data_IF_973230554005
#
_entry.id   IF_973230554005
#
_cell.length_a   1.000
_cell.length_b   1.000
_cell.length_c   1.000
_cell.angle_alpha   90.00
_cell.angle_beta   90.00
_cell.angle_gamma   90.00
#
_symmetry.space_group_name_H-M   'P 1'
#
loop_
_entity.id
_entity.type
_entity.pdbx_description
1 polymer ?
#
# COMPACT_ATOMS: atom_id res chain seq x y z
N UNK A 1 -18.33 -57.12 14.84
CA UNK A 1 -16.78 -57.38 14.44
C UNK A 1 -15.72 -56.88 15.12
N UNK A 2 -15.07 -57.78 15.24
CA UNK A 2 -13.79 -57.85 14.76
C UNK A 2 -13.02 -56.47 14.34
N UNK A 3 -11.69 -56.38 15.12
CA UNK A 3 -10.77 -57.07 15.09
C UNK A 3 -9.29 -56.28 15.75
N UNK A 4 -8.25 -56.63 16.99
CA UNK A 4 -7.04 -55.94 16.95
C UNK A 4 -6.44 -54.52 16.88
N UNK A 5 -5.90 -54.44 18.46
CA UNK A 5 -4.17 -54.24 18.48
C UNK A 5 -3.61 -54.22 17.33
N UNK A 6 -2.08 -53.72 17.88
CA UNK A 6 -1.30 -53.47 18.98
C UNK A 6 -0.52 -52.55 18.71
N UNK A 7 0.02 -52.04 20.22
CA UNK A 7 1.68 -51.58 20.50
C UNK A 7 2.63 -50.81 19.74
N UNK A 8 3.22 -50.38 20.95
CA UNK A 8 4.54 -49.52 20.73
C UNK A 8 5.47 -49.89 20.00
N UNK A 9 6.36 -48.67 19.70
CA UNK A 9 8.16 -48.92 19.98
C UNK A 9 8.43 -47.55 19.06
N UNK A 10 9.59 -46.83 20.39
CA UNK A 10 10.48 -45.67 20.58
C UNK A 10 11.74 -46.02 19.85
N UNK A 11 12.60 -45.25 19.96
CA UNK A 11 14.20 -45.16 19.70
C UNK A 11 15.01 -44.97 18.28
N UNK A 12 15.31 -43.53 18.36
CA UNK A 12 16.63 -42.95 18.64
C UNK A 12 17.64 -43.36 18.07
N UNK A 13 18.11 -42.32 16.87
CA UNK A 13 19.63 -41.70 16.87
C UNK A 13 19.73 -40.22 16.13
N UNK A 14 20.63 -39.16 16.49
CA UNK A 14 22.02 -39.27 16.92
C UNK A 14 22.85 -39.30 16.38
N UNK A 15 23.42 -38.17 15.56
CA UNK A 15 24.60 -38.07 14.84
C UNK A 15 25.33 -36.80 14.88
N UNK A 16 26.60 -36.19 15.78
CA UNK A 16 27.65 -35.48 15.21
C UNK A 16 28.56 -35.71 16.12
N UNK A 17 29.97 -36.46 15.40
CA UNK A 17 30.84 -34.91 14.84
C UNK A 17 31.57 -35.01 13.66
N UNK A 18 32.61 -34.43 13.22
CA UNK A 18 33.25 -33.27 13.57
C UNK A 18 34.36 -32.45 13.10
N UNK A 19 34.45 -31.62 13.50
CA UNK A 19 36.32 -31.05 13.10
C UNK A 19 37.06 -30.80 11.79
N UNK A 20 37.65 -29.52 11.51
CA UNK A 20 38.72 -29.29 11.09
C UNK A 20 39.40 -29.26 9.71
N UNK A 21 40.02 -28.59 9.04
CA UNK A 21 41.14 -27.87 8.92
C UNK A 21 41.49 -26.73 8.31
N UNK A 22 42.23 -25.42 8.77
CA UNK A 22 43.39 -24.74 7.86
C UNK A 22 42.73 -24.21 6.22
N UNK A 23 43.37 -22.77 5.87
CA UNK A 23 44.48 -21.80 6.63
C UNK A 23 44.23 -20.72 5.68
N UNK A 24 45.04 -19.31 6.32
CA UNK A 24 45.53 -18.41 5.97
C UNK A 24 45.04 -17.45 4.79
N UNK A 25 44.81 -16.19 4.39
CA UNK A 25 46.08 -15.07 5.25
C UNK A 25 45.78 -13.82 5.82
N UNK A 26 46.69 -13.47 6.24
CA UNK A 26 46.89 -11.79 6.43
C UNK A 26 46.31 -10.70 5.51
N UNK A 27 46.14 -9.37 5.71
CA UNK A 27 46.79 -8.07 6.28
C UNK A 27 45.90 -7.16 6.89
N UNK A 28 46.39 -6.52 8.25
CA UNK A 28 46.89 -5.28 8.97
C UNK A 28 46.10 -4.23 8.11
N UNK A 29 44.89 -3.34 8.82
CA UNK A 29 45.65 -1.82 9.29
C UNK A 29 45.15 -1.53 10.58
N UNK A 30 46.54 -0.63 11.38
CA UNK A 30 46.18 -0.30 12.57
C UNK A 30 46.04 1.27 12.63
N UNK A 31 44.78 1.20 13.63
CA UNK A 31 45.68 3.03 14.08
C UNK A 31 44.38 2.77 15.63
N UNK A 32 44.91 3.64 16.39
CA UNK A 32 44.27 3.64 17.52
C UNK A 32 44.14 4.97 18.38
N UNK A 33 43.03 5.19 19.39
CA UNK A 33 42.75 5.50 20.27
C UNK A 33 40.98 5.34 20.88
N UNK A 34 41.03 5.18 22.34
CA UNK A 34 41.16 5.49 23.35
C UNK A 34 40.14 6.81 23.26
N UNK A 35 39.59 6.89 24.64
CA UNK A 35 39.57 6.54 25.81
C UNK A 35 37.97 5.90 26.83
N UNK A 36 38.51 5.80 28.10
CA UNK A 36 37.01 4.88 29.23
C UNK A 36 35.87 5.68 29.10
N UNK A 37 34.95 4.93 29.51
CA UNK A 37 33.34 4.71 30.04
C UNK A 37 33.12 5.40 31.37
N UNK A 38 31.92 5.24 31.56
CA UNK A 38 31.41 5.96 32.54
C UNK A 38 29.43 5.03 33.05
N UNK A 39 29.68 4.39 33.61
CA UNK A 39 28.25 3.73 33.82
C UNK A 39 27.78 4.29 35.27
N UNK A 40 26.46 4.97 35.36
CA UNK A 40 25.20 4.20 35.19
C UNK A 40 23.87 5.00 35.54
N UNK A 41 22.96 4.85 34.92
CA UNK A 41 21.43 5.02 35.43
C UNK A 41 20.96 6.21 36.05
N UNK A 42 20.19 6.90 34.96
CA UNK A 42 18.90 6.79 35.68
C UNK A 42 17.11 6.81 34.79
N UNK A 43 16.16 6.62 35.74
CA UNK A 43 14.88 6.35 34.85
C UNK A 43 13.75 8.19 34.65
N UNK A 44 13.22 8.18 33.35
CA UNK A 44 12.07 9.12 33.67
C UNK A 44 11.50 9.41 32.31
N UNK A 45 10.14 9.42 31.83
CA UNK A 45 9.64 10.28 31.60
C UNK A 45 9.09 10.87 29.90
N UNK A 46 8.70 9.99 29.06
CA UNK A 46 7.38 10.39 27.70
C UNK A 46 7.81 11.67 26.81
N UNK A 47 8.35 11.40 26.18
CA UNK A 47 6.95 11.59 24.67
C UNK A 47 7.74 10.62 23.56
N UNK A 48 6.66 9.64 22.58
CA UNK A 48 7.05 9.78 21.84
C UNK A 48 6.68 10.46 20.81
N UNK A 49 7.97 11.05 19.91
CA UNK A 49 7.44 11.68 18.73
C UNK A 49 7.14 11.23 17.60
N UNK A 50 5.61 11.23 17.35
CA UNK A 50 5.35 11.31 15.64
C UNK A 50 6.33 11.14 14.96
N UNK A 51 7.01 9.74 14.28
CA UNK A 51 7.42 9.79 13.04
C UNK A 51 7.29 10.67 12.05
N UNK A 52 7.41 11.00 11.13
CA UNK A 52 7.85 11.60 10.10
C UNK A 52 6.63 12.66 9.23
N UNK A 53 5.79 12.82 9.67
CA UNK A 53 5.16 13.69 9.06
C UNK A 53 5.63 14.91 8.22
N UNK A 54 6.52 14.61 6.96
CA UNK A 54 6.76 15.20 6.12
C UNK A 54 5.51 16.00 5.51
N UNK A 55 5.86 17.44 5.89
CA UNK A 55 4.73 18.43 5.07
C UNK A 55 3.77 17.72 4.09
N UNK A 56 2.69 17.51 4.44
CA UNK A 56 1.88 17.59 2.79
C UNK A 56 2.30 19.28 2.67
N UNK A 57 2.25 19.22 0.99
CA UNK A 57 2.43 20.43 0.38
C UNK A 57 0.64 20.81 0.39
N UNK A 58 0.85 21.75 0.49
CA UNK A 58 -0.87 22.36 0.68
C UNK A 58 -1.25 21.88 -0.62
N UNK A 59 -2.02 21.28 -0.88
CA UNK A 59 -2.95 20.84 -1.95
C UNK A 59 -3.36 21.81 -2.32
N UNK A 60 -3.67 22.18 -3.85
CA UNK A 60 -3.71 22.91 -5.13
C UNK A 60 -5.94 22.67 -4.67
N UNK A 61 -6.27 24.05 -4.83
CA UNK A 61 -7.64 24.20 -4.83
C UNK A 61 -8.16 22.94 -6.02
N UNK A 62 -8.66 21.86 -6.02
CA UNK A 62 -9.33 21.26 -6.89
C UNK A 62 -10.56 22.07 -7.76
N UNK A 63 -10.78 22.17 -8.79
CA UNK A 63 -11.80 22.87 -9.33
C UNK A 63 -13.25 22.20 -8.96
N UNK A 64 -14.57 22.52 -8.82
CA UNK A 64 -15.61 22.02 -8.84
C UNK A 64 -15.98 20.56 -9.04
N UNK A 65 -16.14 20.48 -9.76
CA UNK A 65 -16.07 19.65 -10.97
C UNK A 65 -14.91 18.01 -10.33
N UNK A 66 -14.02 18.50 -10.53
CA UNK A 66 -12.93 16.81 -9.71
C UNK A 66 -13.27 17.11 -8.36
N UNK A 67 -13.73 18.05 -7.44
CA UNK A 67 -13.97 17.94 -6.13
C UNK A 67 -14.68 17.31 -5.86
N UNK A 68 -15.89 17.57 -6.55
CA UNK A 68 -17.40 16.53 -6.74
C UNK A 68 -17.18 14.84 -7.32
N UNK A 69 -16.35 14.61 -8.05
CA UNK A 69 -15.79 13.44 -8.57
C UNK A 69 -15.09 12.79 -7.64
N UNK A 70 -14.18 13.75 -6.49
CA UNK A 70 -13.86 12.84 -5.72
C UNK A 70 -14.68 12.44 -4.72
N UNK A 71 -15.57 13.29 -4.23
CA UNK A 71 -16.68 12.49 -3.17
C UNK A 71 -17.81 11.58 -3.72
N UNK A 72 -18.38 11.51 -5.06
CA UNK A 72 -18.60 10.61 -5.14
C UNK A 72 -17.72 9.11 -5.52
N UNK A 73 -16.74 8.91 -5.62
CA UNK A 73 -15.59 8.28 -5.61
C UNK A 73 -15.42 7.56 -3.91
N UNK A 74 -15.63 8.75 -3.65
CA UNK A 74 -15.24 8.27 -1.79
C UNK A 74 -16.22 7.50 -1.22
N UNK A 75 -17.86 8.16 -1.58
CA UNK A 75 -19.44 8.11 -1.41
C UNK A 75 -19.44 6.59 -2.28
N UNK A 76 -18.90 5.86 -3.10
CA UNK A 76 -18.87 4.28 -3.82
C UNK A 76 -17.73 3.71 -2.95
N UNK A 77 -16.60 4.47 -2.44
CA UNK A 77 -15.27 3.58 -1.39
C UNK A 77 -16.38 3.06 0.09
N UNK A 78 -17.27 3.61 0.14
CA UNK A 78 -17.94 3.02 1.36
C UNK A 78 -18.66 1.68 1.13
N UNK A 79 -19.15 1.10 -0.09
CA UNK A 79 -19.50 -0.05 -0.63
C UNK A 79 -18.41 -1.11 -0.74
N UNK A 80 -17.08 -0.73 -0.35
CA UNK A 80 -16.06 -1.11 -1.47
C UNK A 80 -15.80 -2.87 -0.39
N UNK A 81 -16.54 -3.29 -0.05
CA UNK A 81 -16.19 -4.82 0.47
C UNK A 81 -17.13 -5.72 -1.13
N UNK A 82 -18.43 -5.09 -1.13
CA UNK A 82 -18.34 -5.02 -2.61
C UNK A 82 -18.07 -5.21 -3.90
N UNK A 83 -17.68 -3.87 -4.06
CA UNK A 83 -16.77 -3.15 -5.29
C UNK A 83 -15.11 -4.34 -5.39
N UNK A 84 -15.40 -4.51 -7.19
CA UNK A 84 -13.92 -4.68 -7.48
C UNK A 84 -13.43 -3.85 -7.82
N UNK A 85 -11.77 -4.32 -7.53
CA UNK A 85 -10.90 -2.70 -8.16
C UNK A 85 -11.16 -2.46 -9.31
N UNK A 86 -11.20 -0.76 -9.31
CA UNK A 86 -11.51 -0.36 -10.46
C UNK A 86 -11.09 1.06 -10.87
N UNK A 87 -11.04 1.89 -11.47
CA UNK A 87 -10.58 3.44 -11.92
C UNK A 87 -11.65 3.44 -12.63
N UNK A 88 -12.23 4.81 -11.50
CA UNK A 88 -13.23 6.25 -12.48
C UNK A 88 -12.66 7.08 -13.24
N UNK A 89 -13.05 7.55 -14.16
CA UNK A 89 -12.66 8.22 -15.14
C UNK A 89 -13.66 9.19 -15.21
N UNK A 90 -13.23 10.77 -14.64
CA UNK A 90 -13.84 12.15 -15.14
C UNK A 90 -13.56 12.42 -16.45
N UNK A 91 -14.61 12.64 -17.71
CA UNK A 91 -14.28 13.05 -18.95
C UNK A 91 -14.66 14.62 -19.34
N UNK A 92 -14.84 15.21 -19.92
CA UNK A 92 -15.13 16.62 -19.85
C UNK A 92 -15.82 16.90 -19.36
N UNK A 93 -15.95 18.35 -19.04
CA UNK A 93 -17.53 19.03 -18.44
C UNK A 93 -18.83 18.56 -19.24
N UNK A 94 -19.72 18.14 -18.86
CA UNK A 94 -20.72 17.92 -19.28
C UNK A 94 -22.19 18.85 -18.49
N UNK A 95 -23.50 18.29 -18.58
CA UNK A 95 -24.43 18.86 -17.81
C UNK A 95 -25.36 18.14 -16.68
N UNK A 96 -24.31 16.75 -16.39
CA UNK A 96 -24.39 15.84 -15.50
C UNK A 96 -23.34 14.76 -15.15
N UNK A 97 -23.08 14.70 -13.88
CA UNK A 97 -21.48 13.99 -13.73
C UNK A 97 -21.86 13.04 -13.70
N UNK A 98 -22.82 11.68 -13.99
CA UNK A 98 -22.96 10.48 -14.43
C UNK A 98 -22.95 10.17 -15.20
N UNK A 99 -22.95 11.31 -16.56
CA UNK A 99 -23.07 10.79 -17.96
C UNK A 99 -21.52 10.91 -18.54
N UNK A 100 -20.26 12.18 -17.17
CA UNK A 100 -19.30 12.35 -17.61
C UNK A 100 -18.46 11.58 -16.95
N UNK A 101 -18.47 10.47 -16.25
CA UNK A 101 -18.53 9.65 -15.48
C UNK A 101 -18.00 8.04 -16.16
N UNK A 102 -16.86 7.44 -16.56
CA UNK A 102 -16.53 6.20 -16.72
C UNK A 102 -15.82 5.31 -15.59
N UNK A 103 -15.95 3.53 -16.00
CA UNK A 103 -15.20 3.04 -15.30
C UNK A 103 -14.42 1.88 -15.93
N UNK A 104 -13.40 1.89 -15.66
CA UNK A 104 -12.25 0.57 -16.21
C UNK A 104 -12.60 -0.62 -15.27
N UNK A 105 -12.73 -1.15 -15.19
CA UNK A 105 -12.51 -2.75 -13.91
C UNK A 105 -11.11 -3.22 -14.30
N UNK A 106 -9.97 -3.09 -13.78
CA UNK A 106 -8.65 -3.35 -12.71
C UNK A 106 -8.61 -4.70 -11.79
N UNK A 107 -9.30 -5.38 -12.17
CA UNK A 107 -8.98 -6.59 -10.19
C UNK A 107 -7.57 -7.33 -10.87
N UNK A 108 -7.41 -7.74 -12.01
CA UNK A 108 -6.32 -8.52 -12.83
C UNK A 108 -4.92 -7.71 -12.60
N UNK A 109 -4.92 -6.65 -12.91
CA UNK A 109 -3.93 -5.56 -12.42
C UNK A 109 -3.10 -5.96 -11.22
N UNK A 110 -3.71 -6.20 -10.01
CA UNK A 110 -3.17 -5.89 -8.56
C UNK A 110 -2.21 -7.63 -8.68
N UNK A 111 -2.51 -8.80 -9.62
CA UNK A 111 -2.06 -10.11 -9.67
C UNK A 111 -0.09 -10.17 -9.68
N UNK A 112 0.00 -9.45 -10.81
CA UNK A 112 1.84 -9.30 -11.06
C UNK A 112 2.29 -7.78 -11.46
N UNK A 113 3.15 -7.84 -11.00
CA UNK A 113 3.97 -6.09 -11.32
C UNK A 113 4.07 -6.15 -13.22
N UNK A 114 4.02 -7.33 -14.22
CA UNK A 114 3.54 -7.31 -15.66
C UNK A 114 2.43 -6.78 -15.96
N UNK A 115 1.43 -7.32 -15.27
CA UNK A 115 -0.39 -7.22 -15.42
C UNK A 115 -0.42 -5.64 -14.76
N UNK A 116 0.32 -5.08 -13.73
CA UNK A 116 0.13 -4.17 -13.44
C UNK A 116 0.92 -2.64 -14.19
N UNK A 117 2.07 -2.83 -14.38
CA UNK A 117 2.67 -2.26 -16.15
C UNK A 117 1.73 -2.08 -17.77
N UNK A 118 1.33 -3.08 -17.72
CA UNK A 118 0.03 -3.74 -18.89
C UNK A 118 -1.08 -2.79 -18.89
N UNK A 119 -1.86 -3.20 -17.87
CA UNK A 119 -2.93 -2.28 -17.61
C UNK A 119 -2.37 -0.66 -17.27
N UNK A 120 -1.53 0.06 -16.11
CA UNK A 120 -0.97 1.56 -16.50
C UNK A 120 -0.96 2.01 -17.86
N UNK A 121 -0.56 1.04 -19.11
CA UNK A 121 0.11 1.73 -20.70
C UNK A 121 -1.63 1.78 -21.03
N UNK A 122 -2.24 0.82 -20.73
CA UNK A 122 -3.76 0.76 -21.38
C UNK A 122 -4.39 1.64 -20.42
N UNK A 123 -4.89 2.21 -19.29
CA UNK A 123 -5.44 3.28 -18.83
C UNK A 123 -4.91 4.88 -18.51
N UNK A 124 -3.53 4.77 -19.05
CA UNK A 124 -3.36 6.37 -19.64
C UNK A 124 -3.48 6.58 -21.44
N UNK A 125 -3.70 5.51 -21.87
CA UNK A 125 -4.67 5.16 -23.19
C UNK A 125 -5.96 5.81 -22.93
N UNK A 126 -6.49 5.43 -22.45
CA UNK A 126 -7.97 5.67 -22.08
C UNK A 126 -8.32 6.95 -21.01
N UNK A 127 -7.31 7.03 -20.64
CA UNK A 127 -7.72 8.73 -20.37
C UNK A 127 -7.14 9.59 -21.20
N UNK A 128 -6.31 9.50 -22.37
CA UNK A 128 -5.91 10.48 -23.69
C UNK A 128 -6.87 10.35 -24.25
N UNK A 129 -7.91 9.05 -24.54
CA UNK A 129 -9.07 8.86 -25.60
C UNK A 129 -9.98 9.15 -25.36
N UNK A 130 -10.17 9.34 -23.75
CA UNK A 130 -11.91 10.05 -23.25
C UNK A 130 -11.61 11.55 -22.96
N UNK A 131 -10.17 12.28 -23.17
CA UNK A 131 -9.84 13.87 -22.64
C UNK A 131 -10.27 13.74 -21.33
N UNK A 132 -10.18 12.74 -20.44
CA UNK A 132 -10.07 12.53 -19.02
C UNK A 132 -9.29 13.63 -18.51
N UNK A 133 -10.25 14.32 -17.09
CA UNK A 133 -9.77 15.49 -16.38
C UNK A 133 -9.20 14.90 -15.42
N UNK A 134 -9.48 14.09 -15.01
CA UNK A 134 -9.02 13.32 -13.39
C UNK A 134 -9.88 11.57 -13.70
N UNK A 135 -8.66 10.83 -12.89
CA UNK A 135 -9.11 9.89 -12.63
C UNK A 135 -8.73 9.53 -10.92
N UNK A 136 -9.66 8.45 -10.46
CA UNK A 136 -9.67 7.81 -9.49
C UNK A 136 -10.22 6.62 -9.43
N UNK A 137 -8.68 5.87 -8.40
CA UNK A 137 -8.79 3.93 -8.25
C UNK A 137 -9.59 4.15 -7.05
N UNK A 138 -10.58 3.14 -6.67
CA UNK A 138 -10.98 2.61 -5.57
C UNK A 138 -10.27 0.64 -5.72
N UNK A 139 -9.86 0.67 -4.78
CA UNK A 139 -9.10 -0.59 -4.50
C UNK A 139 -9.27 -0.77 -3.07
N UNK A 140 -9.85 -2.05 -2.83
CA UNK A 140 -10.30 -2.84 -1.58
C UNK A 140 -8.89 -3.35 -1.50
N UNK A 141 -8.34 -3.44 -0.01
CA UNK A 141 -7.05 -3.54 0.15
C UNK A 141 -6.74 -4.87 0.34
N UNK A 142 -7.47 -5.82 0.20
CA UNK A 142 -7.82 -7.38 0.28
C UNK A 142 -7.51 -7.84 -1.18
N UNK A 143 -7.50 -7.05 -2.05
CA UNK A 143 -7.39 -7.30 -3.55
C UNK A 143 -5.86 -7.06 -3.96
N UNK A 144 -4.99 -6.44 -3.40
CA UNK A 144 -4.00 -5.77 -3.48
C UNK A 144 -2.72 -6.87 -2.98
N UNK A 145 -2.67 -8.04 -4.32
CA UNK A 145 -1.71 -8.93 -4.31
C UNK A 145 -0.48 -8.52 -4.09
N UNK A 146 -0.55 -7.36 -5.14
CA UNK A 146 1.31 -7.15 -5.88
C UNK A 146 1.18 -5.58 -5.76
N UNK A 147 1.89 -4.19 -5.34
CA UNK A 147 2.61 -4.79 -4.66
C UNK A 147 2.82 -4.54 -3.34
N UNK A 148 2.98 -5.59 -2.51
CA UNK A 148 2.86 -5.49 -0.87
C UNK A 148 3.84 -4.78 -0.51
N UNK A 149 4.34 -3.43 -1.36
CA UNK A 149 5.00 -2.32 -0.63
C UNK A 149 5.10 -2.08 1.06
N UNK A 150 3.54 -2.30 1.47
CA UNK A 150 2.85 -1.88 2.97
C UNK A 150 3.78 -2.91 3.77
N UNK A 151 3.73 -4.31 3.25
CA UNK A 151 4.40 -5.68 3.90
C UNK A 151 5.69 -4.95 4.26
N UNK A 152 6.62 -3.74 4.07
CA UNK A 152 8.01 -3.67 3.82
C UNK A 152 8.36 -2.46 4.68
N UNK A 153 7.47 -1.42 4.64
CA UNK A 153 7.51 -0.72 5.42
C UNK A 153 6.33 -0.81 6.78
N UNK A 154 5.64 -1.28 6.44
CA UNK A 154 4.24 -1.23 7.93
C UNK A 154 2.59 -0.64 7.06
N UNK A 155 1.87 -1.61 6.95
CA UNK A 155 0.87 -0.61 6.78
C UNK A 155 0.31 0.02 7.88
N UNK A 156 -0.02 1.17 8.32
CA UNK A 156 0.27 2.10 9.09
C UNK A 156 -1.06 1.94 9.58
N UNK A 157 -1.81 1.13 9.18
CA UNK A 157 -3.45 1.29 9.94
C UNK A 157 -3.87 -0.15 10.30
N UNK A 158 -2.51 -1.10 10.44
CA UNK A 158 -2.71 -2.19 11.10
C UNK A 158 -3.86 -3.23 9.99
N UNK A 159 -4.33 -4.09 10.77
CA UNK A 159 -5.19 -5.70 9.51
C UNK A 159 -6.67 -4.49 9.78
N UNK A 160 -6.70 -3.60 9.44
CA UNK A 160 -8.34 -2.74 9.06
C UNK A 160 -8.48 -3.13 7.44
N UNK A 161 -9.69 -3.45 7.56
CA UNK A 161 -10.18 -3.66 6.31
C UNK A 161 -10.46 -2.40 5.65
N UNK A 162 -10.60 -2.42 3.98
CA UNK A 162 -11.54 -0.70 3.84
C UNK A 162 -10.66 -0.87 2.40
N UNK A 163 -10.73 0.46 1.99
CA UNK A 163 -10.63 0.74 0.60
C UNK A 163 -9.58 1.44 0.82
N UNK A 164 -8.24 1.89 -0.54
CA UNK A 164 -7.60 2.54 -1.32
C UNK A 164 -8.33 3.64 -2.33
N UNK A 165 -8.11 5.18 -2.15
CA UNK A 165 -9.07 5.98 -3.32
C UNK A 165 -8.28 6.50 -3.23
N UNK A 166 -7.32 6.66 -4.38
CA UNK A 166 -6.16 7.24 -5.18
C UNK A 166 -7.13 8.61 -6.53
N UNK A 167 -6.96 9.57 -6.33
CA UNK A 167 -7.40 10.48 -7.03
C UNK A 167 -6.15 10.92 -7.85
N UNK A 168 -5.95 11.28 -8.89
CA UNK A 168 -5.03 11.60 -10.10
C UNK A 168 -5.60 12.31 -11.05
N UNK A 169 -4.96 13.37 -11.31
CA UNK A 169 -5.09 14.40 -12.14
C UNK A 169 -3.94 15.10 -12.70
N UNK A 170 -3.92 16.01 -13.98
CA UNK A 170 -2.79 16.64 -14.70
C UNK A 170 -2.09 17.57 -13.87
N UNK A 171 -2.61 18.43 -12.28
CA UNK A 171 -1.79 18.69 -11.32
C UNK A 171 -1.33 18.54 -10.17
N UNK A 172 -2.21 16.86 -9.65
CA UNK A 172 -2.44 16.99 -8.07
C UNK A 172 -2.70 15.25 -7.94
N UNK A 173 -2.31 14.72 -7.35
CA UNK A 173 -2.48 13.56 -6.73
C UNK A 173 -3.01 13.20 -5.46
N UNK A 174 -4.12 13.17 -4.66
CA UNK A 174 -4.77 12.56 -3.43
C UNK A 174 -4.94 11.39 -2.99
N UNK A 175 -4.19 10.80 -2.45
CA UNK A 175 -4.18 9.40 -1.53
C UNK A 175 -4.87 9.30 -0.40
N UNK A 176 -5.89 8.28 0.02
CA UNK A 176 -6.47 7.91 1.02
C UNK A 176 -7.26 6.77 1.45
N UNK A 177 -7.21 6.29 2.64
CA UNK A 177 -7.62 5.06 3.08
C UNK A 177 -9.23 5.09 3.88
N UNK A 178 -10.04 4.37 3.08
CA UNK A 178 -11.54 4.59 3.70
C UNK A 178 -11.60 3.70 4.35
N UNK A 179 -11.84 3.65 5.97
CA UNK A 179 -12.17 2.28 6.84
C UNK A 179 -13.99 1.35 6.14
N UNK A 180 -13.70 0.28 6.52
CA UNK A 180 -15.11 -0.86 5.70
C UNK A 180 -16.25 -0.40 6.67
N UNK A 181 -16.08 0.11 7.99
CA UNK A 181 -17.26 0.08 8.96
C UNK A 181 -17.28 1.76 8.46
N UNK A 182 -16.44 2.72 8.06
CA UNK A 182 -17.29 4.11 7.79
C UNK A 182 -18.15 4.17 7.46
N UNK A 183 -19.05 5.11 8.17
CA UNK A 183 -20.71 5.11 7.65
C UNK A 183 -20.38 7.04 6.47
N UNK A 184 -19.70 7.69 6.44
CA UNK A 184 -19.49 8.89 5.70
C UNK A 184 -17.58 9.15 5.35
N UNK A 185 -17.98 9.77 4.15
CA UNK A 185 -16.69 10.06 3.75
C UNK A 185 -15.63 10.67 4.55
N UNK A 186 -15.70 11.34 5.03
CA UNK A 186 -15.40 12.29 6.26
C UNK A 186 -14.30 11.51 7.32
N UNK A 187 -14.70 9.86 7.17
CA UNK A 187 -13.81 8.63 7.76
C UNK A 187 -12.86 8.79 7.08
N UNK A 188 -12.18 9.32 5.73
CA UNK A 188 -11.14 8.76 4.75
C UNK A 188 -9.90 9.88 5.32
N UNK A 189 -8.84 8.76 5.84
CA UNK A 189 -7.31 9.11 6.44
C UNK A 189 -6.69 9.45 5.07
N UNK A 190 -6.68 10.80 5.17
CA UNK A 190 -4.88 10.96 3.59
C UNK A 190 -3.78 10.05 4.17
N UNK A 191 -3.29 9.61 3.09
CA UNK A 191 -2.17 8.68 2.62
C UNK A 191 -1.15 9.58 1.68
N UNK A 192 0.22 9.14 2.58
CA UNK A 192 1.49 9.90 1.58
C UNK A 192 1.72 8.77 0.30
N UNK A 193 2.32 9.54 -0.82
CA UNK A 193 2.93 8.46 -1.96
C UNK A 193 3.57 7.24 -2.22
N UNK A 194 3.96 7.00 -0.68
CA UNK A 194 4.48 5.65 -0.44
C UNK A 194 3.49 4.19 -0.90
N UNK A 195 2.20 4.65 -0.85
CA UNK A 195 1.28 4.07 -0.86
C UNK A 195 0.09 4.61 -1.69
N UNK A 196 0.94 4.53 -3.13
CA UNK A 196 0.28 4.81 -4.42
C UNK A 196 -0.09 3.03 -4.49
N UNK A 197 -1.71 3.24 -5.52
CA UNK A 197 -2.11 1.70 -6.17
C UNK A 197 -1.61 1.96 -7.81
N UNK A 198 -1.24 3.03 -7.70
CA UNK A 198 -0.93 3.40 -9.52
C UNK A 198 -0.52 4.30 -9.23
N UNK A 199 0.57 4.59 -10.52
CA UNK A 199 1.30 5.33 -11.63
C UNK A 199 1.14 6.60 -11.65
N UNK A 200 1.29 7.73 -12.61
CA UNK A 200 0.39 8.93 -12.50
C UNK A 200 -0.05 8.20 -14.34
N UNK A 201 -1.26 8.48 -14.20
CA UNK A 201 -2.08 8.39 -15.07
C UNK A 201 -2.22 9.33 -16.56
N UNK A 202 -1.72 10.69 -16.15
CA UNK A 202 -1.74 12.16 -16.81
C UNK A 202 -0.11 12.15 -16.78
N UNK A 203 0.35 12.80 -17.65
CA UNK A 203 1.92 12.69 -18.34
C UNK A 203 1.56 13.87 -19.39
#
# INVERSE_FOLDING_TARGET
MAKKARELKKVINSSKPNAKKDKENQEKNKSVNGNSGVEMKSQGNKQAAPLGAKQVHPSGQLNADTAEFQRECLALALDADTLEPSVYFLGPPSTDLESSMSQVKVKEAFQSPEMLQNCLGFLRQYASEKSALAACAIVPLQDVAYPQVWKLRGWPLGDVKGALVQLDTPKERRLCFLPADAQDVAAAVPLGEDFKVLEPLFR
#
